data_IF_621695961011
#
_entry.id   IF_621695961011
#
_cell.length_a   1.000
_cell.length_b   1.000
_cell.length_c   1.000
_cell.angle_alpha   90.00
_cell.angle_beta   90.00
_cell.angle_gamma   90.00
#
_symmetry.space_group_name_H-M   'P 1'
#
loop_
_entity.id
_entity.type
_entity.pdbx_description
1 polymer ?
#
# COMPACT_ATOMS: atom_id res chain seq x y z
N UNK A 1 -32.98 4.60 -61.90
CA UNK A 1 -33.42 4.61 -60.80
C UNK A 1 -32.32 4.13 -60.23
N UNK A 2 -31.48 4.66 -59.44
CA UNK A 2 -30.23 4.14 -58.44
C UNK A 2 -29.59 5.10 -57.18
N UNK A 3 -29.97 5.10 -56.08
CA UNK A 3 -29.81 5.61 -54.98
C UNK A 3 -30.96 5.63 -53.96
N UNK A 4 -30.75 4.99 -53.65
CA UNK A 4 -31.08 4.36 -52.14
C UNK A 4 -30.84 2.77 -50.86
N UNK A 5 -29.18 3.03 -51.02
CA UNK A 5 -28.68 2.23 -49.80
C UNK A 5 -27.23 2.89 -49.20
N UNK A 6 -27.45 3.81 -48.98
CA UNK A 6 -26.45 4.58 -48.31
C UNK A 6 -26.39 5.24 -46.81
N UNK A 7 -27.24 4.96 -46.64
CA UNK A 7 -27.87 5.40 -45.49
C UNK A 7 -27.74 4.84 -44.22
N UNK A 8 -27.64 3.11 -43.97
CA UNK A 8 -27.42 2.27 -43.18
C UNK A 8 -26.03 2.03 -42.49
N UNK A 9 -25.07 2.61 -43.34
CA UNK A 9 -23.85 2.15 -42.79
C UNK A 9 -23.38 3.69 -41.24
N UNK A 10 -24.16 4.10 -41.04
CA UNK A 10 -23.43 5.43 -40.46
C UNK A 10 -24.05 5.34 -39.06
N UNK A 11 -25.16 4.14 -38.66
CA UNK A 11 -25.97 3.77 -36.73
C UNK A 11 -24.95 2.93 -36.64
N UNK A 12 -24.14 2.51 -37.03
CA UNK A 12 -22.95 1.47 -35.79
C UNK A 12 -22.11 2.33 -35.66
N UNK A 13 -21.32 2.79 -35.99
CA UNK A 13 -20.03 4.15 -35.27
C UNK A 13 -20.54 4.69 -33.80
N UNK A 14 -22.06 4.82 -33.73
CA UNK A 14 -22.76 5.09 -32.82
C UNK A 14 -22.41 4.53 -30.90
N UNK A 15 -21.95 3.26 -30.87
CA UNK A 15 -21.44 3.07 -30.07
C UNK A 15 -20.27 3.47 -29.29
N UNK A 16 -20.46 4.18 -28.70
CA UNK A 16 -19.79 5.34 -27.86
C UNK A 16 -19.14 4.48 -27.20
N UNK A 17 -17.69 4.57 -27.05
CA UNK A 17 -15.85 4.55 -26.25
C UNK A 17 -16.80 4.02 -24.63
N UNK A 18 -17.46 2.66 -24.30
CA UNK A 18 -17.58 2.49 -23.11
C UNK A 18 -15.58 3.14 -22.98
N UNK A 19 -15.36 4.35 -21.84
CA UNK A 19 -14.70 5.10 -20.84
C UNK A 19 -15.03 4.24 -19.89
N UNK A 20 -15.05 2.62 -19.20
CA UNK A 20 -14.63 1.89 -18.19
C UNK A 20 -14.20 3.09 -17.36
N UNK A 21 -15.21 3.94 -15.97
CA UNK A 21 -14.98 4.37 -15.11
C UNK A 21 -13.77 3.81 -14.43
N UNK A 22 -12.60 3.59 -14.60
CA UNK A 22 -11.45 2.80 -13.79
C UNK A 22 -12.49 3.30 -12.27
N UNK A 23 -13.11 2.32 -11.87
CA UNK A 23 -13.38 1.68 -10.20
C UNK A 23 -12.10 2.12 -9.05
N UNK A 24 -11.45 3.22 -9.56
CA UNK A 24 -9.96 3.98 -8.87
C UNK A 24 -10.49 3.91 -7.41
N UNK A 25 -10.77 2.93 -6.55
CA UNK A 25 -9.81 3.47 -5.31
C UNK A 25 -10.51 4.85 -4.61
N UNK A 26 -10.91 5.41 -4.15
CA UNK A 26 -10.59 6.81 -3.66
C UNK A 26 -9.23 7.24 -3.00
N UNK A 27 -8.86 8.07 -3.52
CA UNK A 27 -7.23 7.99 -3.94
C UNK A 27 -7.50 9.47 -2.56
N UNK A 28 -6.73 8.93 -1.57
CA UNK A 28 -6.22 9.94 -0.76
C UNK A 28 -5.38 10.37 -1.33
N UNK A 29 -5.30 12.21 -1.39
CA UNK A 29 -4.08 13.17 -1.53
C UNK A 29 -2.98 12.63 -0.89
N UNK A 30 -1.84 12.72 -1.69
CA UNK A 30 -0.68 12.35 -1.03
C UNK A 30 -0.38 12.58 -0.15
N UNK A 31 -0.73 13.84 0.38
CA UNK A 31 -0.42 14.98 1.63
C UNK A 31 -1.82 14.58 2.98
N UNK A 32 -2.44 13.48 2.53
CA UNK A 32 -3.17 13.20 3.65
C UNK A 32 -3.40 12.04 4.01
N UNK A 33 -2.40 11.57 3.18
CA UNK A 33 -2.16 9.60 3.19
C UNK A 33 -1.04 9.70 4.31
N UNK A 34 -1.17 8.46 5.15
CA UNK A 34 0.11 7.64 6.16
C UNK A 34 0.87 6.92 4.67
N UNK A 35 0.50 6.69 3.67
CA UNK A 35 1.35 6.07 2.97
C UNK A 35 1.10 6.23 1.39
N UNK A 36 1.88 7.42 1.21
CA UNK A 36 1.17 7.96 0.03
C UNK A 36 1.40 6.60 -1.63
N UNK A 37 0.38 6.06 -2.12
CA UNK A 37 0.95 5.15 -3.10
C UNK A 37 0.83 5.30 -4.48
N UNK A 38 2.08 5.55 -4.61
CA UNK A 38 2.06 6.33 -6.49
C UNK A 38 3.56 5.85 -7.39
N UNK A 39 3.65 4.95 -7.92
CA UNK A 39 4.85 4.60 -8.72
C UNK A 39 5.79 5.90 -8.81
N UNK A 40 6.76 5.72 -8.25
CA UNK A 40 8.20 6.35 -8.36
C UNK A 40 8.67 7.10 -6.75
N UNK A 41 7.31 6.87 -5.78
CA UNK A 41 7.46 7.42 -5.27
C UNK A 41 8.55 6.55 -3.99
N UNK A 42 9.86 7.19 -3.40
CA UNK A 42 11.33 6.42 -2.85
C UNK A 42 11.40 7.19 -1.18
N UNK A 43 12.08 6.16 -1.07
CA UNK A 43 12.47 6.46 0.32
C UNK A 43 14.47 5.56 0.10
N UNK A 44 14.95 6.52 1.09
CA UNK A 44 16.73 6.52 0.90
C UNK A 44 17.61 6.82 1.52
N UNK A 45 18.29 5.33 2.21
CA UNK A 45 19.32 6.09 3.32
C UNK A 45 20.55 5.17 2.47
N UNK A 46 21.80 6.63 2.34
CA UNK A 46 22.78 6.19 1.27
C UNK A 46 22.53 6.13 0.09
N UNK A 47 23.51 5.81 -0.54
CA UNK A 47 23.70 5.13 -1.85
C UNK A 47 23.22 3.55 -2.15
N UNK A 48 22.72 2.58 -0.99
CA UNK A 48 23.08 0.89 -1.16
C UNK A 48 21.73 0.90 -0.42
N UNK A 49 20.80 1.60 0.37
CA UNK A 49 19.75 1.61 0.59
C UNK A 49 18.56 2.08 0.46
N UNK A 50 17.45 1.82 0.03
CA UNK A 50 16.10 2.32 -0.53
C UNK A 50 15.06 1.74 -0.18
N UNK A 51 13.91 2.19 -0.42
CA UNK A 51 12.35 1.28 -0.55
C UNK A 51 11.86 2.51 -1.63
N UNK A 52 11.42 1.55 -2.70
CA UNK A 52 11.03 2.40 -4.03
C UNK A 52 9.43 1.14 -4.27
N UNK A 53 8.22 2.59 -4.62
CA UNK A 53 7.39 1.91 -5.50
C UNK A 53 7.90 1.71 -6.97
N UNK A 54 7.70 0.65 -7.57
CA UNK A 54 7.94 0.12 -8.88
C UNK A 54 7.00 -0.18 -9.66
N UNK A 55 6.08 -0.43 -9.60
CA UNK A 55 4.80 -1.43 -10.28
C UNK A 55 3.64 -1.62 -9.43
N UNK A 56 2.78 -1.93 -10.08
CA UNK A 56 1.06 -2.40 -10.05
C UNK A 56 0.92 -3.82 -9.99
N UNK A 57 0.73 -4.58 -9.43
CA UNK A 57 -0.63 -5.65 -9.89
C UNK A 57 -1.75 -6.43 -9.27
N UNK A 58 -2.23 -6.88 -10.07
CA UNK A 58 -3.40 -7.53 -9.35
C UNK A 58 -3.73 -8.71 -9.02
N UNK A 59 -3.88 -8.73 -7.69
CA UNK A 59 -3.98 -9.98 -6.93
C UNK A 59 -5.39 -10.23 -6.26
N UNK A 60 -6.04 -11.11 -6.47
CA UNK A 60 -7.65 -11.52 -6.38
C UNK A 60 -8.35 -10.24 -6.94
N UNK A 61 -8.52 -9.98 -7.65
CA UNK A 61 -8.84 -8.50 -8.53
C UNK A 61 -8.44 -7.50 -8.21
N UNK A 62 -7.63 -7.27 -6.82
CA UNK A 62 -7.59 -5.64 -6.58
C UNK A 62 -6.27 -5.27 -6.67
N UNK A 63 -5.62 -3.94 -6.98
CA UNK A 63 -4.81 -3.79 -7.27
C UNK A 63 -3.89 -3.52 -6.18
N UNK A 64 -3.06 -3.85 -6.06
CA UNK A 64 -1.39 -3.87 -5.30
C UNK A 64 -0.63 -2.92 -5.85
N UNK A 65 0.60 -2.18 -5.27
CA UNK A 65 1.93 -1.62 -5.68
C UNK A 65 2.80 -2.34 -4.65
N UNK A 66 3.97 -2.66 -6.12
CA UNK A 66 5.15 -2.75 -5.42
C UNK A 66 6.08 -2.67 -4.97
N UNK A 67 6.05 -2.51 -3.47
CA UNK A 67 7.07 -2.32 -2.80
C UNK A 67 8.49 -3.16 -2.89
N UNK A 68 9.53 -2.36 -3.50
CA UNK A 68 11.07 -2.93 -3.74
C UNK A 68 12.13 -2.25 -3.05
N UNK A 69 12.51 -3.48 -2.15
CA UNK A 69 13.98 -2.51 -0.80
C UNK A 69 14.50 -3.21 -1.48
N UNK A 70 16.28 -2.26 -1.51
CA UNK A 70 17.38 -2.95 -1.28
C UNK A 70 17.81 -2.50 -0.24
N UNK A 71 18.73 -3.75 0.66
CA UNK A 71 18.84 -3.06 1.66
C UNK A 71 20.48 -3.64 2.36
N UNK A 72 21.63 -2.23 2.15
CA UNK A 72 23.23 -2.50 2.12
C UNK A 72 23.72 -3.17 0.87
N UNK A 73 23.29 -2.88 -0.22
CA UNK A 73 23.17 -3.60 -1.36
C UNK A 73 23.70 -4.95 -2.08
N UNK A 74 22.88 -6.00 -1.20
CA UNK A 74 22.78 -6.87 -1.79
C UNK A 74 21.74 -7.79 -0.91
N UNK A 75 20.75 -7.31 -0.27
CA UNK A 75 19.67 -7.57 0.36
C UNK A 75 18.72 -7.07 -0.33
N UNK A 76 17.60 -8.23 -0.71
CA UNK A 76 16.29 -7.65 -1.18
C UNK A 76 15.05 -7.57 -1.19
N UNK A 77 13.98 -7.33 -0.63
CA UNK A 77 12.57 -7.57 -0.16
C UNK A 77 11.52 -6.54 -1.42
N UNK A 78 10.25 -7.98 -1.70
CA UNK A 78 9.58 -7.02 -2.30
C UNK A 78 7.72 -7.37 -1.60
N UNK A 79 7.10 -6.36 -1.43
CA UNK A 79 6.20 -6.39 -0.72
C UNK A 79 5.05 -5.77 -1.29
N UNK A 80 3.86 -6.66 -1.62
CA UNK A 80 2.59 -6.02 -2.84
C UNK A 80 1.94 -5.64 -1.78
N UNK A 81 1.63 -4.06 -1.64
CA UNK A 81 0.89 -3.40 -0.35
C UNK A 81 -0.56 -2.49 -0.96
N UNK A 82 -1.18 -2.20 -0.79
CA UNK A 82 -2.30 -1.62 -0.88
C UNK A 82 -2.95 -0.75 0.35
N UNK A 83 -3.68 0.41 0.26
CA UNK A 83 -4.97 0.94 0.93
C UNK A 83 -5.91 0.53 0.76
N UNK A 84 -6.70 0.05 1.50
CA UNK A 84 -8.21 -0.37 1.27
C UNK A 84 -9.21 0.97 1.57
N UNK A 85 -10.60 0.56 1.45
CA UNK A 85 -11.52 1.95 1.50
C UNK A 85 -11.51 2.28 3.34
N UNK A 86 -11.41 1.23 4.17
CA UNK A 86 -11.21 1.63 5.83
C UNK A 86 -9.84 2.12 5.96
N UNK A 87 -8.98 2.94 4.75
CA UNK A 87 -7.76 3.88 5.39
C UNK A 87 -6.61 2.37 6.18
N UNK A 88 -6.65 1.55 5.56
CA UNK A 88 -6.23 -0.06 6.35
C UNK A 88 -4.85 -0.26 5.51
N UNK A 89 -3.56 -0.53 5.56
CA UNK A 89 -2.69 -1.27 4.74
C UNK A 89 -2.75 -2.62 4.91
N UNK A 90 -2.63 -2.96 3.76
CA UNK A 90 -2.66 -4.67 3.81
C UNK A 90 -1.60 -5.11 2.86
N UNK A 91 -0.97 -6.19 3.07
CA UNK A 91 0.10 -6.94 2.23
C UNK A 91 -0.85 -8.30 1.58
N UNK A 92 -0.50 -8.41 0.41
CA UNK A 92 -0.91 -9.75 -0.12
C UNK A 92 0.44 -10.49 -0.86
N UNK A 93 0.13 -11.56 -1.38
CA UNK A 93 1.29 -12.50 -1.76
C UNK A 93 0.77 -13.26 -2.96
N UNK A 94 1.32 -12.90 -4.20
CA UNK A 94 0.96 -13.79 -5.60
C UNK A 94 0.67 -14.89 -5.69
N UNK A 95 1.70 -15.59 -4.80
CA UNK A 95 1.76 -17.02 -4.97
C UNK A 95 0.45 -17.57 -3.76
N UNK A 96 0.14 -16.83 -2.89
CA UNK A 96 -1.34 -17.27 -1.70
C UNK A 96 -2.15 -15.84 -1.66
N UNK A 97 -3.15 -15.73 -2.96
CA UNK A 97 -3.69 -14.85 -2.93
C UNK A 97 -4.83 -14.72 -1.96
N UNK A 98 -5.24 -15.76 -1.21
CA UNK A 98 -5.94 -15.79 -0.40
C UNK A 98 -5.59 -15.13 0.85
N UNK A 99 -4.06 -15.00 1.59
CA UNK A 99 -3.45 -14.94 2.66
C UNK A 99 -3.21 -12.85 2.32
N UNK A 100 -4.12 -12.30 3.11
CA UNK A 100 -3.59 -11.24 3.80
C UNK A 100 -2.82 -10.52 4.57
N UNK A 101 -2.25 -9.56 5.02
CA UNK A 101 -1.70 -9.15 6.07
C UNK A 101 -1.80 -8.14 6.39
N UNK A 102 -2.28 -7.43 7.60
CA UNK A 102 -2.75 -6.73 7.99
C UNK A 102 -1.69 -5.41 9.07
N UNK A 103 -1.04 -4.55 8.02
CA UNK A 103 0.15 -3.89 8.95
C UNK A 103 -0.55 -2.38 9.75
N UNK A 104 -1.54 -2.28 9.00
CA UNK A 104 -1.82 -0.99 9.69
C UNK A 104 -3.42 -0.59 9.66
N UNK A 105 -4.24 0.25 10.57
CA UNK A 105 -5.20 0.97 10.38
C UNK A 105 -4.93 2.28 10.84
N UNK A 106 -5.35 3.29 9.81
CA UNK A 106 -4.37 4.39 9.89
C UNK A 106 -5.47 5.25 10.88
N UNK A 107 -6.62 4.85 10.31
CA UNK A 107 -7.67 5.81 10.82
C UNK A 107 -8.34 4.78 12.90
N UNK A 108 -7.57 3.75 12.88
CA UNK A 108 -8.04 3.46 14.65
C UNK A 108 -8.13 4.41 15.24
N UNK A 109 -8.84 3.79 16.64
CA UNK A 109 -8.58 4.68 17.84
C UNK A 109 -7.07 4.49 18.18
N UNK A 110 -6.68 5.29 18.98
CA UNK A 110 -5.14 4.75 19.84
C UNK A 110 -5.93 3.82 20.63
N UNK A 111 -4.91 3.22 21.02
CA UNK A 111 -4.26 2.10 21.93
C UNK A 111 -5.60 0.75 21.14
N UNK A 112 -6.63 0.88 20.11
CA UNK A 112 -6.70 -0.03 19.34
C UNK A 112 -5.95 -1.07 18.92
N UNK A 113 -6.06 -2.48 18.97
CA UNK A 113 -5.53 -3.73 18.91
C UNK A 113 -6.01 -5.12 17.62
N UNK A 114 -5.34 -5.50 16.69
CA UNK A 114 -5.74 -6.26 16.15
C UNK A 114 -4.41 -7.29 15.62
N UNK A 115 -4.98 -8.30 14.70
CA UNK A 115 -4.31 -9.58 14.14
C UNK A 115 -3.61 -8.82 13.07
N UNK A 116 -2.61 -9.32 12.71
CA UNK A 116 -1.52 -9.31 11.09
C UNK A 116 -2.55 -10.35 10.25
N UNK A 117 -2.80 -11.58 10.79
CA UNK A 117 -3.18 -12.77 9.82
C UNK A 117 -4.72 -13.15 10.74
N UNK A 118 -4.94 -13.18 11.83
CA UNK A 118 -5.91 -13.66 12.68
C UNK A 118 -5.96 -15.04 12.65
N UNK A 119 -4.56 -15.81 12.83
CA UNK A 119 -4.86 -16.95 12.44
C UNK A 119 -3.77 -17.72 13.34
N UNK A 120 -3.57 -17.20 14.43
CA UNK A 120 -2.92 -17.49 15.44
C UNK A 120 -1.44 -18.41 14.96
N UNK A 121 -1.39 -18.11 13.72
CA UNK A 121 0.25 -18.82 13.59
C UNK A 121 1.50 -17.78 14.11
N UNK A 122 2.53 -18.33 14.08
CA UNK A 122 4.01 -17.42 14.84
C UNK A 122 4.48 -16.88 14.06
N UNK A 123 3.98 -16.21 12.80
CA UNK A 123 3.63 -15.40 11.95
C UNK A 123 2.61 -14.09 12.20
N UNK A 124 1.78 -14.10 13.07
CA UNK A 124 0.41 -13.46 13.35
C UNK A 124 0.86 -12.64 14.81
N UNK A 125 1.01 -11.53 14.28
CA UNK A 125 1.58 -10.68 15.24
C UNK A 125 0.05 -9.71 16.12
N UNK A 126 0.02 -9.65 17.30
CA UNK A 126 -0.60 -8.75 17.79
C UNK A 126 -0.06 -6.97 17.59
N UNK A 127 -0.87 -6.66 16.68
CA UNK A 127 -0.41 -4.84 16.40
C UNK A 127 -1.37 -4.04 17.04
N UNK A 128 -0.82 -3.08 18.15
CA UNK A 128 -1.24 -1.84 18.69
C UNK A 128 -0.85 -0.54 18.09
N UNK A 129 -1.59 0.64 17.97
CA UNK A 129 -1.66 1.67 17.77
C UNK A 129 -0.98 3.04 19.01
N UNK A 130 -0.16 2.55 18.92
CA UNK A 130 0.61 3.57 20.24
C UNK A 130 0.51 4.60 20.35
N UNK A 131 1.02 5.55 19.05
CA UNK A 131 0.72 6.94 18.93
C UNK A 131 -0.31 7.02 17.59
N UNK A 132 -0.98 8.31 17.82
CA UNK A 132 -2.35 8.89 16.75
C UNK A 132 -2.07 10.61 16.83
N UNK A 133 -1.39 11.43 16.39
CA UNK A 133 -1.01 12.65 15.65
C UNK A 133 -2.02 13.39 14.97
N UNK A 134 -2.24 14.72 14.76
CA UNK A 134 -2.52 14.89 13.20
C UNK A 134 -1.87 14.30 12.14
N UNK A 135 -0.44 13.95 12.45
CA UNK A 135 0.43 13.49 10.93
C UNK A 135 1.58 12.57 11.74
N UNK A 136 1.06 12.15 12.54
CA UNK A 136 1.86 10.63 12.99
C UNK A 136 1.51 9.57 13.21
N UNK A 137 1.52 8.32 12.84
CA UNK A 137 0.87 6.47 13.30
C UNK A 137 2.10 6.25 13.91
N UNK A 138 2.03 5.45 15.05
CA UNK A 138 3.34 4.32 15.35
C UNK A 138 2.33 3.11 15.81
N UNK A 139 2.78 2.41 15.30
CA UNK A 139 2.20 0.67 15.49
C UNK A 139 3.39 -0.08 15.79
N UNK A 140 3.15 -0.56 17.31
CA UNK A 140 3.95 -1.33 17.94
C UNK A 140 3.12 -2.77 17.93
N UNK A 141 3.87 -3.97 17.12
CA UNK A 141 3.79 -5.45 16.56
C UNK A 141 4.29 -6.26 17.87
N UNK A 142 3.82 -7.24 18.39
CA UNK A 142 4.06 -8.05 19.38
C UNK A 142 4.18 -9.78 19.11
N UNK A 143 5.30 -10.57 19.22
CA UNK A 143 5.13 -11.63 18.59
C UNK A 143 3.90 -12.42 20.12
N UNK A 144 2.96 -12.36 20.02
CA UNK A 144 2.35 -13.23 21.16
C UNK A 144 2.15 -14.57 21.23
N UNK A 145 2.18 -15.08 19.73
CA UNK A 145 2.28 -16.75 19.62
C UNK A 145 3.67 -17.64 19.61
N UNK A 146 4.59 -16.60 19.83
CA UNK A 146 6.26 -17.59 19.87
C UNK A 146 6.08 -17.25 22.04
N UNK A 147 6.60 -18.54 22.12
CA UNK A 147 6.90 -18.94 23.06
C UNK A 147 8.19 -18.12 23.71
N UNK A 148 9.08 -18.21 22.80
CA UNK A 148 10.52 -17.38 23.18
C UNK A 148 10.36 -16.03 22.91
N UNK A 149 9.67 -15.63 21.91
CA UNK A 149 10.16 -14.04 21.25
C UNK A 149 8.90 -13.71 22.14
N UNK A 150 7.75 -14.16 23.31
CA UNK A 150 6.66 -13.30 23.31
C UNK A 150 7.29 -11.83 24.51
N UNK A 151 6.18 -11.12 23.79
CA UNK A 151 7.02 -9.39 24.52
C UNK A 151 8.11 -8.96 23.81
N UNK A 152 8.64 -9.75 22.64
CA UNK A 152 9.56 -8.58 21.68
C UNK A 152 9.10 -8.04 20.70
N UNK A 153 8.79 -6.65 20.62
CA UNK A 153 7.96 -5.81 20.04
C UNK A 153 8.77 -4.72 19.23
N UNK A 154 8.51 -4.95 17.66
CA UNK A 154 8.98 -3.69 17.00
C UNK A 154 8.08 -2.57 16.80
N UNK A 155 8.33 -1.68 16.36
CA UNK A 155 7.31 -0.48 15.96
C UNK A 155 7.60 0.16 14.16
N UNK A 156 6.91 0.32 14.02
CA UNK A 156 6.51 1.10 12.85
C UNK A 156 5.86 2.24 12.48
N UNK A 157 6.26 3.44 12.35
CA UNK A 157 6.06 4.44 12.31
C UNK A 157 5.91 5.25 10.96
N UNK A 158 4.71 6.33 11.34
CA UNK A 158 4.48 6.61 9.47
C UNK A 158 4.08 8.20 9.92
N UNK A 159 4.54 8.89 8.69
CA UNK A 159 4.51 10.20 9.24
C UNK A 159 3.28 11.00 7.78
N UNK A 160 2.28 11.53 7.56
CA UNK A 160 1.29 11.67 7.18
C UNK A 160 2.19 13.07 5.75
N UNK A 161 2.00 12.17 4.47
CA UNK A 161 2.30 13.00 3.59
C UNK A 161 3.90 12.19 2.94
N UNK A 162 4.65 11.64 3.88
CA UNK A 162 6.09 11.22 3.46
C UNK A 162 6.32 9.28 3.70
N UNK A 163 5.24 9.08 4.88
CA UNK A 163 4.79 7.72 4.21
C UNK A 163 6.50 6.80 5.57
N UNK A 164 6.82 6.00 5.36
CA UNK A 164 7.47 5.41 6.41
C UNK A 164 8.33 6.42 6.85
N UNK A 165 8.61 6.41 8.46
CA UNK A 165 9.51 7.32 9.56
C UNK A 165 10.40 6.62 9.75
N UNK A 166 11.48 6.08 9.36
CA UNK A 166 12.24 5.03 9.86
C UNK A 166 14.21 5.79 9.22
N UNK A 167 13.92 7.44 9.64
CA UNK A 167 15.14 8.12 10.01
C UNK A 167 15.73 8.04 7.76
N UNK A 168 15.13 8.17 7.25
CA UNK A 168 15.46 8.24 5.77
C UNK A 168 16.27 9.65 5.57
N UNK A 169 16.91 9.38 4.56
CA UNK A 169 18.27 10.82 4.35
C UNK A 169 17.06 11.37 3.03
N UNK A 170 16.42 10.69 2.33
CA UNK A 170 15.88 11.42 1.58
C UNK A 170 14.62 10.83 1.08
N UNK A 171 13.41 11.55 0.97
CA UNK A 171 12.01 11.04 0.43
C UNK A 171 11.83 12.18 -0.75
N UNK A 172 11.41 10.63 -1.78
CA UNK A 172 10.25 11.44 -3.17
C UNK A 172 9.21 10.70 -2.89
N UNK A 173 7.85 11.78 -2.78
CA UNK A 173 6.61 11.33 -3.12
C UNK A 173 5.90 12.50 -4.26
N UNK A 174 4.94 11.56 -5.03
CA UNK A 174 4.33 11.89 -6.37
C UNK A 174 5.72 12.62 -6.79
N UNK A 175 6.78 12.42 -6.81
CA UNK A 175 8.04 12.71 -8.14
C UNK A 175 8.51 14.32 -7.50
N UNK A 176 8.01 14.25 -6.66
CA UNK A 176 8.46 15.92 -5.23
C UNK A 176 10.17 15.46 -4.40
N UNK A 177 10.98 15.97 -4.27
CA UNK A 177 11.91 15.69 -3.40
C UNK A 177 11.10 16.40 -1.79
N UNK A 178 11.12 15.94 -1.05
CA UNK A 178 10.36 16.33 0.38
C UNK A 178 11.54 16.39 1.76
N UNK A 179 11.90 15.23 1.38
CA UNK A 179 13.05 15.45 2.43
C UNK A 179 14.67 15.35 1.13
#
# INVERSE_FOLDING_TARGET
MKTSSLMYLLIILAFSSCKVKKQGTPQIAAEDSFLPMQIGNRWTHGTHTYTEIRDTVRINKQLYYKFYSLIGGDATSTKYMRIDENNQLLEAFPDQPGMIYLHAKFDAPLNDVFNTLNDKSTNDYQVKLVEKTADKRTFEFDMVNQSNLKGSTYKISYIKGQGLDDGWDSIRINGKVIK
#
